data_IF_533822359066
#
_entry.id   IF_533822359066
#
_cell.length_a   1.000
_cell.length_b   1.000
_cell.length_c   1.000
_cell.angle_alpha   90.00
_cell.angle_beta   90.00
_cell.angle_gamma   90.00
#
_symmetry.space_group_name_H-M   'P 1'
#
loop_
_entity.id
_entity.type
_entity.pdbx_description
1 polymer ?
#
# COMPACT_ATOMS: atom_id res chain seq x y z
N UNK A 1 0.72 5.28 -17.10
CA UNK A 1 0.20 5.63 -15.75
C UNK A 1 1.20 5.64 -14.55
N UNK A 2 1.00 6.81 -13.79
CA UNK A 2 1.71 6.92 -12.72
C UNK A 2 2.09 6.17 -11.34
N UNK A 3 2.71 5.88 -10.58
CA UNK A 3 3.13 4.97 -9.65
C UNK A 3 2.09 5.12 -8.51
N UNK A 4 2.12 6.53 -8.49
CA UNK A 4 0.93 7.59 -7.81
C UNK A 4 -0.70 6.94 -7.65
N UNK A 5 -0.62 7.02 -9.26
CA UNK A 5 -2.48 6.48 -9.24
C UNK A 5 -2.37 4.80 -9.43
N UNK A 6 -1.52 4.21 -9.42
CA UNK A 6 -2.06 2.91 -9.14
C UNK A 6 -1.97 1.89 -8.13
N UNK A 7 -1.08 2.90 -7.04
CA UNK A 7 -1.21 2.78 -6.05
C UNK A 7 -2.41 3.38 -4.91
N UNK A 8 -2.99 4.34 -5.34
CA UNK A 8 -4.05 5.17 -4.78
C UNK A 8 -5.02 3.73 -4.94
N UNK A 9 -5.29 3.64 -6.27
CA UNK A 9 -6.56 2.96 -7.31
C UNK A 9 -6.16 1.35 -6.22
N UNK A 10 -5.28 0.62 -5.83
CA UNK A 10 -5.05 -0.43 -5.38
C UNK A 10 -5.57 -0.67 -3.88
N UNK A 11 -5.06 0.92 -3.41
CA UNK A 11 -5.44 1.25 -1.46
C UNK A 11 -7.30 1.47 -1.66
N UNK A 12 -7.46 2.25 -2.79
CA UNK A 12 -8.90 2.56 -2.66
C UNK A 12 -10.11 1.15 -2.27
N UNK A 13 -9.75 0.28 -3.61
CA UNK A 13 -9.93 -0.89 -3.88
C UNK A 13 -10.08 -1.75 -2.68
N UNK A 14 -8.53 -1.56 -2.31
CA UNK A 14 -8.69 -2.59 -0.50
C UNK A 14 -9.27 -2.44 0.44
N UNK A 15 -9.11 -1.10 0.29
CA UNK A 15 -9.88 -0.75 2.12
C UNK A 15 -11.76 -0.39 1.80
N UNK A 16 -11.67 0.40 0.65
CA UNK A 16 -13.20 0.68 0.42
C UNK A 16 -14.00 -0.26 0.06
N UNK A 17 -13.45 -0.96 -0.79
CA UNK A 17 -14.34 -2.28 -1.86
C UNK A 17 -14.19 -3.37 -0.71
N UNK A 18 -13.05 -4.02 -0.20
CA UNK A 18 -12.86 -5.35 0.10
C UNK A 18 -13.03 -5.25 1.59
N UNK A 19 -13.17 -4.12 2.22
CA UNK A 19 -13.08 -3.82 3.38
C UNK A 19 -11.75 -4.35 4.34
N UNK A 20 -10.48 -4.32 4.10
CA UNK A 20 -9.55 -4.71 4.45
C UNK A 20 -9.01 -3.94 5.01
N UNK A 21 -8.82 -3.80 6.19
CA UNK A 21 -7.80 -2.86 7.55
C UNK A 21 -6.99 -3.63 7.89
N UNK A 22 -6.15 -4.60 7.98
CA UNK A 22 -4.61 -4.55 8.41
C UNK A 22 -3.84 -5.50 7.31
N UNK A 23 -2.61 -4.56 6.60
CA UNK A 23 -2.57 -5.27 5.54
C UNK A 23 -0.58 -5.48 6.14
N UNK A 24 0.17 -6.46 5.45
CA UNK A 24 1.10 -6.63 5.29
C UNK A 24 1.72 -6.30 3.62
N UNK A 25 3.09 -5.82 3.61
CA UNK A 25 3.33 -5.38 2.15
C UNK A 25 4.56 -5.82 1.66
N UNK A 26 4.50 -6.91 0.91
CA UNK A 26 5.53 -7.38 0.26
C UNK A 26 6.25 -6.38 -1.07
N UNK A 27 7.30 -6.22 -1.36
CA UNK A 27 7.67 -5.13 -2.40
C UNK A 27 9.61 -6.11 -2.44
N UNK A 28 9.53 -5.62 -4.11
CA UNK A 28 10.91 -5.50 -4.35
C UNK A 28 11.79 -4.41 -3.89
N UNK A 29 13.40 -5.06 -3.25
CA UNK A 29 13.78 -3.99 -2.65
C UNK A 29 14.81 -3.25 -3.99
N UNK A 30 14.11 -2.43 -4.62
CA UNK A 30 14.53 -1.45 -5.69
C UNK A 30 13.78 -0.39 -5.98
N UNK A 31 14.10 0.52 -6.47
CA UNK A 31 13.74 2.24 -6.54
C UNK A 31 12.45 2.04 -6.94
N UNK A 32 11.65 1.23 -8.01
CA UNK A 32 10.22 1.40 -8.17
C UNK A 32 9.59 0.56 -7.28
N UNK A 33 9.54 -0.56 -6.79
CA UNK A 33 9.27 -1.39 -5.77
C UNK A 33 9.18 -0.33 -4.30
N UNK A 34 10.20 0.31 -4.03
CA UNK A 34 10.10 1.08 -2.84
C UNK A 34 9.29 2.28 -3.29
N UNK A 35 9.21 2.69 -3.91
CA UNK A 35 8.47 3.80 -4.63
C UNK A 35 6.74 3.52 -4.43
N UNK A 36 6.62 2.82 -5.38
CA UNK A 36 5.37 1.67 -4.94
C UNK A 36 4.73 1.87 -3.69
N UNK A 37 5.19 0.52 -2.90
CA UNK A 37 5.06 0.29 -1.30
C UNK A 37 4.64 1.35 -0.55
N UNK A 38 5.82 2.73 -0.80
CA UNK A 38 5.31 3.67 -0.12
C UNK A 38 4.23 4.71 -0.40
N UNK A 39 3.82 5.07 -2.06
CA UNK A 39 2.52 5.65 -2.27
C UNK A 39 1.91 4.98 -1.70
N UNK A 40 1.10 3.64 -1.90
CA UNK A 40 0.65 2.61 -1.43
C UNK A 40 0.26 2.93 0.15
N UNK A 41 1.26 2.43 1.04
CA UNK A 41 1.43 2.85 2.36
C UNK A 41 0.41 3.65 2.75
N UNK A 42 0.72 4.85 2.41
CA UNK A 42 0.15 6.23 2.50
C UNK A 42 -1.14 6.16 2.15
N UNK A 43 -1.62 5.59 1.46
CA UNK A 43 -3.26 5.67 0.29
C UNK A 43 -3.51 4.58 1.61
N UNK A 44 -3.10 3.79 2.12
CA UNK A 44 -3.90 3.05 2.78
C UNK A 44 -4.05 3.43 4.68
N UNK A 45 -3.26 4.23 4.71
CA UNK A 45 -3.16 4.96 6.23
C UNK A 45 -4.01 6.24 6.22
N UNK A 46 -4.02 6.76 5.05
CA UNK A 46 -5.03 8.00 5.03
C UNK A 46 -6.22 7.64 4.89
N UNK A 47 -7.03 6.31 4.35
CA UNK A 47 -7.96 5.03 4.81
C UNK A 47 -8.44 5.14 6.09
N UNK A 48 -7.28 4.83 7.04
CA UNK A 48 -7.79 4.50 8.32
C UNK A 48 -7.55 2.87 7.78
N UNK A 49 -6.39 2.36 7.31
CA UNK A 49 -5.82 0.93 7.18
C UNK A 49 -4.12 1.30 7.81
N UNK A 50 -4.25 0.09 8.44
CA UNK A 50 -3.05 -0.14 9.48
C UNK A 50 -2.15 -0.98 8.94
N UNK A 51 -0.70 -0.94 8.85
CA UNK A 51 0.68 -2.09 8.64
C UNK A 51 0.37 -2.66 9.24
N UNK A 52 0.37 -3.62 9.96
CA UNK A 52 1.15 -4.76 11.12
C UNK A 52 2.59 -5.17 10.81
N UNK A 53 3.42 -4.43 11.51
CA UNK A 53 4.79 -5.07 11.96
C UNK A 53 5.80 -4.96 10.98
N UNK A 54 6.86 -4.40 11.14
CA UNK A 54 8.34 -4.18 10.09
C UNK A 54 8.78 -5.60 10.21
N UNK A 55 8.27 -6.31 8.99
CA UNK A 55 8.14 -7.51 8.52
C UNK A 55 9.43 -7.54 7.88
N UNK A 56 10.29 -7.07 7.82
CA UNK A 56 11.45 -7.53 6.87
C UNK A 56 11.52 -9.31 7.25
N UNK A 57 11.02 -9.36 5.55
CA UNK A 57 11.53 -10.89 5.46
C UNK A 57 12.96 -11.01 4.71
#
# INVERSE_FOLDING_TARGET
>A
MTRKIQARYLAEYSVNKLKIKRFAILYPLEPFGEELKNEFLHSIERLGGEVGGDGKL
#
